data_IF_273500975348
#
_entry.id   IF_273500975348
#
_cell.length_a   1.000
_cell.length_b   1.000
_cell.length_c   1.000
_cell.angle_alpha   90.00
_cell.angle_beta   90.00
_cell.angle_gamma   90.00
#
_symmetry.space_group_name_H-M   'P 1'
#
loop_
_entity.id
_entity.type
_entity.pdbx_description
1 polymer ?
#
# COMPACT_ATOMS: atom_id res chain seq x y z
N UNK A 1 -27.18 14.87 -15.86
CA UNK A 1 -26.19 14.25 -14.38
C UNK A 1 -24.50 14.16 -15.03
N UNK A 2 -24.65 15.02 -14.96
CA UNK A 2 -22.95 15.13 -15.57
C UNK A 2 -22.05 16.51 -14.41
N UNK A 3 -22.23 16.32 -13.52
CA UNK A 3 -21.39 17.42 -12.55
C UNK A 3 -20.68 16.59 -11.37
N UNK A 4 -20.30 15.68 -11.00
CA UNK A 4 -19.56 15.01 -10.17
C UNK A 4 -17.74 14.59 -10.50
N UNK A 5 -17.40 14.94 -11.68
CA UNK A 5 -15.93 14.76 -12.00
C UNK A 5 -14.99 16.11 -11.58
N UNK A 6 -15.60 17.11 -11.71
CA UNK A 6 -14.57 18.26 -12.19
C UNK A 6 -14.76 18.52 -10.56
N UNK A 7 -15.33 18.73 -9.81
CA UNK A 7 -15.43 18.75 -8.24
C UNK A 7 -14.28 18.34 -7.27
N UNK A 8 -14.40 16.79 -7.87
CA UNK A 8 -13.20 16.01 -7.32
C UNK A 8 -12.15 16.28 -7.62
N UNK A 9 -11.70 16.41 -8.86
CA UNK A 9 -10.56 16.85 -9.66
C UNK A 9 -9.88 18.22 -9.00
N UNK A 10 -10.83 19.21 -8.76
CA UNK A 10 -10.36 20.30 -8.48
C UNK A 10 -9.86 20.20 -7.05
N UNK A 11 -10.50 19.47 -6.44
CA UNK A 11 -10.36 19.40 -4.26
C UNK A 11 -9.01 18.21 -4.80
N UNK A 12 -8.89 17.35 -5.50
CA UNK A 12 -7.62 16.70 -5.47
C UNK A 12 -6.75 17.56 -6.45
N UNK A 13 -6.82 18.21 -6.71
CA UNK A 13 -5.92 19.67 -7.03
C UNK A 13 -4.81 20.39 -6.26
N UNK A 14 -6.27 21.06 -5.49
CA UNK A 14 -5.34 22.14 -4.34
C UNK A 14 -5.18 21.41 -3.10
N UNK A 15 -5.58 19.77 -2.78
CA UNK A 15 -4.91 18.87 -1.85
C UNK A 15 -3.15 18.91 -2.55
N UNK A 16 -2.96 18.79 -3.01
CA UNK A 16 -1.80 18.05 -4.13
C UNK A 16 -0.71 19.18 -4.18
N UNK A 17 -1.59 20.59 -4.26
CA UNK A 17 -0.97 21.86 -4.27
C UNK A 17 -0.45 22.26 -2.79
N UNK A 18 -1.27 22.11 -1.67
CA UNK A 18 -0.17 21.89 -0.44
C UNK A 18 0.63 21.19 0.19
N UNK A 19 0.60 20.16 -0.54
CA UNK A 19 1.68 19.03 -0.64
C UNK A 19 2.75 19.60 -0.58
N UNK A 20 2.81 20.12 -2.49
CA UNK A 20 4.12 20.32 -3.39
C UNK A 20 4.55 21.65 -2.36
N UNK A 21 3.70 22.83 -1.78
CA UNK A 21 4.37 23.80 -1.32
C UNK A 21 5.40 23.37 -0.04
N UNK A 22 4.38 22.90 0.88
CA UNK A 22 5.13 22.00 1.95
C UNK A 22 6.44 21.56 1.65
N UNK A 23 6.71 21.03 0.70
CA UNK A 23 7.95 19.87 0.15
C UNK A 23 8.98 21.06 -0.07
N UNK A 24 8.47 22.20 -1.32
CA UNK A 24 9.68 22.91 -1.68
C UNK A 24 10.05 24.03 -0.24
N UNK A 25 8.99 23.90 0.68
CA UNK A 25 9.49 24.97 1.96
C UNK A 25 10.61 24.42 2.84
N UNK A 26 10.36 23.20 2.71
CA UNK A 26 10.87 21.85 3.56
C UNK A 26 12.54 21.91 3.66
N UNK A 27 12.87 21.90 1.81
CA UNK A 27 13.97 21.90 1.21
C UNK A 27 14.99 22.75 1.85
N UNK A 28 16.72 22.53 1.61
CA UNK A 28 17.37 23.38 1.47
C UNK A 28 17.84 24.51 0.82
N UNK A 29 17.89 25.86 1.40
CA UNK A 29 17.75 27.08 0.68
C UNK A 29 18.28 27.26 -0.77
N UNK A 30 18.70 26.09 -2.01
CA UNK A 30 19.46 26.19 -2.51
C UNK A 30 18.73 25.11 -3.53
N UNK A 31 18.10 24.37 -3.41
CA UNK A 31 18.01 22.86 -3.83
C UNK A 31 16.52 22.71 -4.78
N UNK A 32 16.40 22.13 -5.83
CA UNK A 32 15.33 22.08 -6.49
C UNK A 32 14.87 20.75 -6.71
N UNK A 33 13.60 21.26 -6.06
CA UNK A 33 12.57 19.95 -5.94
C UNK A 33 12.18 19.08 -6.75
N UNK A 34 12.46 17.81 -7.54
CA UNK A 34 11.56 17.25 -7.95
C UNK A 34 10.63 16.19 -7.74
N UNK A 35 9.66 16.32 -7.99
CA UNK A 35 8.63 15.10 -7.14
C UNK A 35 7.62 14.52 -8.37
N UNK A 36 7.09 13.64 -8.68
CA UNK A 36 5.91 12.98 -9.48
C UNK A 36 4.64 12.97 -8.82
N UNK A 37 3.84 13.31 -9.55
CA UNK A 37 2.52 13.07 -9.46
C UNK A 37 1.88 11.71 -9.76
N UNK A 38 1.37 11.30 -8.52
CA UNK A 38 0.93 9.63 -8.99
C UNK A 38 -0.65 9.66 -9.87
N UNK A 39 -1.53 11.03 -9.52
CA UNK A 39 -2.65 10.74 -10.54
C UNK A 39 -2.71 10.94 -12.18
N UNK A 40 -1.65 11.98 -12.57
CA UNK A 40 -1.95 12.37 -13.99
C UNK A 40 -0.52 11.47 -14.60
N UNK A 41 -1.19 10.13 -15.09
CA UNK A 41 -0.69 9.72 -15.98
C UNK A 41 0.43 10.12 -16.27
N UNK A 42 1.84 9.83 -16.79
CA UNK A 42 3.12 10.41 -17.64
C UNK A 42 3.63 11.35 -17.75
N UNK A 43 3.63 12.03 -16.78
CA UNK A 43 4.02 13.85 -16.92
C UNK A 43 4.47 14.40 -15.51
N UNK A 44 6.10 13.90 -14.85
CA UNK A 44 7.00 14.41 -13.95
C UNK A 44 6.62 16.40 -13.61
N UNK A 45 6.40 16.53 -12.80
CA UNK A 45 6.70 18.16 -12.78
C UNK A 45 7.70 18.45 -11.78
N UNK A 46 8.13 19.24 -12.30
CA UNK A 46 9.41 20.10 -11.57
C UNK A 46 9.38 21.08 -11.31
N UNK A 47 9.49 21.42 -9.84
CA UNK A 47 9.37 22.54 -8.87
C UNK A 47 10.52 22.66 -8.14
N UNK A 48 11.54 24.24 -8.89
CA UNK A 48 12.37 24.47 -8.16
C UNK A 48 12.10 26.13 -6.84
N UNK A 49 12.30 26.07 -6.12
CA UNK A 49 12.58 27.04 -5.30
C UNK A 49 13.28 28.35 -5.93
N UNK A 50 12.73 29.16 -6.37
CA UNK A 50 13.39 30.65 -6.02
C UNK A 50 13.65 30.94 -5.01
N UNK A 51 14.78 31.51 -4.12
CA UNK A 51 14.53 32.43 -3.26
C UNK A 51 14.80 34.12 -3.61
N UNK A 52 13.95 34.73 -3.24
CA UNK A 52 14.13 36.19 -4.11
C UNK A 52 15.08 36.97 -2.40
N UNK A 53 16.13 37.25 -2.24
CA UNK A 53 16.49 38.02 -1.57
C UNK A 53 16.04 39.15 -1.38
N UNK A 54 15.04 39.90 -0.77
CA UNK A 54 14.81 40.88 -0.32
C UNK A 54 15.66 41.20 1.17
N UNK A 55 16.92 41.71 1.03
CA UNK A 55 17.19 42.38 2.61
C UNK A 55 16.62 41.56 3.52
N UNK A 56 17.49 40.73 4.37
CA UNK A 56 17.46 40.17 5.69
C UNK A 56 16.54 39.00 6.63
N UNK A 57 15.48 38.83 6.00
CA UNK A 57 14.64 38.00 6.31
C UNK A 57 13.99 36.71 5.31
N UNK A 58 14.18 35.65 5.28
CA UNK A 58 13.92 34.86 4.28
C UNK A 58 12.26 34.35 4.55
N UNK A 59 11.30 34.89 3.90
CA UNK A 59 10.22 34.74 3.90
C UNK A 59 10.10 34.20 2.81
N UNK A 60 9.42 32.51 3.24
CA UNK A 60 9.10 31.75 1.92
C UNK A 60 7.96 31.43 1.82
N UNK A 61 7.32 32.65 1.40
CA UNK A 61 5.77 32.87 0.83
C UNK A 61 5.30 32.17 -0.29
N UNK A 62 6.49 32.30 -1.06
CA UNK A 62 5.94 31.85 -2.84
C UNK A 62 6.74 31.11 -3.52
N UNK A 63 6.08 29.89 -3.58
CA UNK A 63 6.94 28.62 -4.81
C UNK A 63 6.67 28.83 -5.84
N UNK A 64 7.63 28.91 -6.66
CA UNK A 64 7.92 28.57 -7.84
C UNK A 64 7.78 27.53 -8.47
N UNK A 65 6.92 26.97 -9.63
CA UNK A 65 7.33 25.78 -10.34
C UNK A 65 7.14 25.53 -11.95
N UNK A 66 7.99 24.64 -12.40
CA UNK A 66 7.51 24.24 -14.03
C UNK A 66 7.64 23.18 -14.39
N UNK A 67 6.63 22.99 -15.03
CA UNK A 67 5.96 21.86 -15.38
C UNK A 67 6.59 21.38 -17.27
N UNK A 68 7.73 20.07 -16.74
CA UNK A 68 7.98 19.62 -17.76
C UNK A 68 8.10 18.34 -18.42
N UNK A 69 7.74 18.13 -19.90
CA UNK A 69 7.31 17.09 -20.06
C UNK A 69 8.24 15.79 -20.12
N UNK A 70 8.01 14.48 -19.63
CA UNK A 70 8.98 13.61 -19.69
C UNK A 70 9.70 13.23 -20.49
N UNK A 71 9.36 13.14 -22.07
CA UNK A 71 9.98 13.16 -23.35
C UNK A 71 11.33 14.16 -23.00
N UNK A 72 11.03 15.09 -22.51
CA UNK A 72 11.92 16.58 -22.64
C UNK A 72 13.33 16.18 -21.99
N UNK A 73 12.63 15.95 -20.90
CA UNK A 73 13.49 15.24 -19.53
C UNK A 73 14.89 14.58 -20.10
N UNK A 74 14.14 13.48 -20.57
CA UNK A 74 14.66 11.75 -20.95
C UNK A 74 15.64 12.56 -21.97
N UNK A 75 14.99 13.23 -22.85
CA UNK A 75 16.26 13.55 -24.14
C UNK A 75 17.30 14.58 -23.41
N UNK A 76 17.08 14.94 -22.58
CA UNK A 76 17.88 16.40 -21.84
C UNK A 76 19.06 14.88 -21.30
N UNK A 77 18.57 14.31 -20.10
CA UNK A 77 19.23 13.48 -19.53
C UNK A 77 20.44 12.15 -20.08
N UNK A 78 19.79 12.03 -21.51
CA UNK A 78 20.56 11.00 -22.29
C UNK A 78 21.56 11.91 -23.11
N UNK A 79 21.21 12.98 -23.16
CA UNK A 79 22.42 14.40 -24.28
C UNK A 79 23.37 14.42 -23.40
N UNK A 80 22.84 15.16 -21.45
CA UNK A 80 24.31 14.82 -20.69
C UNK A 80 24.64 13.84 -20.35
N UNK A 81 24.53 12.22 -20.23
CA UNK A 81 25.03 10.83 -20.13
C UNK A 81 26.00 10.56 -21.60
N UNK A 82 25.86 11.25 -22.46
CA UNK A 82 26.81 11.31 -23.85
C UNK A 82 27.63 12.29 -23.89
N UNK A 83 27.83 13.04 -22.92
CA UNK A 83 28.68 14.59 -22.95
C UNK A 83 30.06 14.04 -21.94
N UNK A 84 31.18 13.20 -22.67
CA UNK A 84 32.46 13.03 -21.59
C UNK A 84 33.33 14.75 -21.20
N UNK A 85 33.38 15.12 -20.36
CA UNK A 85 33.94 16.04 -19.82
C UNK A 85 35.47 15.44 -20.50
N UNK A 86 36.75 16.06 -21.50
CA UNK A 86 37.42 15.09 -21.77
C UNK A 86 38.63 16.01 -20.86
N UNK A 87 39.30 15.04 -20.41
CA UNK A 87 40.86 15.31 -19.73
C UNK A 87 41.47 14.66 -20.68
N UNK A 88 41.45 13.11 -20.72
CA UNK A 88 41.80 12.03 -21.49
C UNK A 88 41.25 11.05 -22.61
N UNK A 89 40.32 11.40 -23.39
CA UNK A 89 40.23 11.22 -24.50
C UNK A 89 39.13 9.73 -25.01
N UNK A 90 39.10 9.09 -24.05
CA UNK A 90 38.37 7.85 -24.16
C UNK A 90 37.17 7.89 -22.54
N UNK A 91 36.19 8.06 -22.78
CA UNK A 91 34.95 7.34 -22.24
C UNK A 91 34.60 5.80 -22.18
N UNK A 92 35.38 4.85 -21.52
CA UNK A 92 35.26 3.34 -21.83
C UNK A 92 33.80 3.01 -21.24
N UNK A 93 33.24 3.60 -20.54
CA UNK A 93 31.46 3.27 -20.22
C UNK A 93 30.89 4.13 -20.53
N UNK A 94 29.91 4.01 -21.24
CA UNK A 94 28.89 4.84 -21.79
C UNK A 94 27.21 3.93 -20.78
N UNK A 95 26.57 4.99 -20.50
CA UNK A 95 24.74 4.31 -20.48
C UNK A 95 24.27 4.49 -21.74
N UNK A 96 24.69 4.47 -23.01
CA UNK A 96 24.04 4.20 -23.93
C UNK A 96 24.96 2.59 -24.44
N UNK A 97 25.91 1.77 -23.35
CA UNK A 97 25.86 0.46 -24.28
C UNK A 97 25.22 -0.58 -23.26
N UNK A 98 24.80 -1.48 -23.57
CA UNK A 98 24.10 -2.85 -23.10
C UNK A 98 24.78 -2.88 -21.82
N UNK A 99 26.14 -2.67 -21.51
CA UNK A 99 26.73 -2.93 -20.24
C UNK A 99 26.26 -2.45 -18.80
N UNK A 100 25.71 -1.29 -19.49
CA UNK A 100 25.06 -0.65 -18.01
C UNK A 100 23.55 -0.29 -17.91
N UNK A 101 22.96 0.23 -17.07
CA UNK A 101 21.88 0.36 -16.71
C UNK A 101 21.73 1.64 -15.84
N UNK A 102 21.51 2.86 -16.71
CA UNK A 102 21.56 4.03 -15.87
C UNK A 102 20.14 4.66 -15.50
N UNK A 103 19.78 4.89 -14.43
CA UNK A 103 18.39 5.44 -13.68
C UNK A 103 19.01 7.04 -12.99
N UNK A 104 17.89 7.61 -13.16
CA UNK A 104 17.35 8.63 -13.05
C UNK A 104 16.39 8.82 -11.42
N UNK A 105 16.84 8.46 -10.30
CA UNK A 105 15.78 8.83 -8.87
C UNK A 105 15.90 9.51 -8.51
N UNK A 106 14.27 9.66 -7.19
CA UNK A 106 14.07 10.81 -6.85
C UNK A 106 14.72 10.48 -4.99
N UNK A 107 14.63 11.27 -4.48
CA UNK A 107 14.46 11.14 -2.55
C UNK A 107 14.12 10.20 -2.27
N UNK A 108 12.98 9.44 -3.07
CA UNK A 108 12.02 8.48 -2.57
C UNK A 108 12.04 7.13 -3.03
N UNK A 109 13.25 6.79 -4.00
CA UNK A 109 13.90 6.05 -4.59
C UNK A 109 13.20 5.69 -5.71
N UNK A 110 11.91 6.86 -6.19
CA UNK A 110 11.15 6.25 -7.64
C UNK A 110 11.91 7.11 -8.79
N UNK A 111 11.69 6.11 -10.07
CA UNK A 111 12.29 5.86 -11.09
C UNK A 111 11.73 7.22 -12.21
N UNK A 112 12.35 8.21 -12.36
CA UNK A 112 12.63 9.19 -13.27
C UNK A 112 12.27 8.83 -14.72
N UNK A 113 13.87 8.54 -14.92
CA UNK A 113 14.37 8.34 -16.30
C UNK A 113 15.15 7.24 -16.06
N UNK A 114 14.47 5.91 -17.13
CA UNK A 114 15.08 4.27 -17.24
C UNK A 114 15.36 4.41 -19.11
N UNK A 115 16.21 3.52 -18.81
CA UNK A 115 16.54 3.44 -20.19
C UNK A 115 14.76 2.35 -20.82
N UNK A 116 14.62 1.54 -20.25
CA UNK A 116 13.20 1.01 -20.36
C UNK A 116 12.43 1.62 -19.40
N UNK A 117 11.27 1.82 -20.70
CA UNK A 117 10.04 2.88 -19.98
C UNK A 117 9.17 2.49 -19.22
N UNK A 118 8.75 0.97 -19.02
CA UNK A 118 8.51 0.31 -18.43
C UNK A 118 8.45 0.65 -16.87
N UNK A 119 9.56 0.96 -16.36
CA UNK A 119 10.38 1.20 -15.34
C UNK A 119 9.72 2.10 -14.56
N UNK A 120 10.02 3.47 -15.54
CA UNK A 120 9.66 4.82 -15.16
C UNK A 120 8.07 4.50 -14.45
N UNK A 121 8.92 5.21 -13.16
CA UNK A 121 7.48 5.72 -12.20
C UNK A 121 7.45 4.39 -11.24
N UNK A 122 7.96 3.52 -11.61
CA UNK A 122 8.04 2.23 -10.02
C UNK A 122 9.04 2.79 -9.11
N UNK A 123 8.64 1.90 -7.75
CA UNK A 123 9.88 1.92 -6.83
C UNK A 123 11.23 1.43 -7.40
N UNK A 124 12.29 1.98 -7.31
CA UNK A 124 13.50 1.17 -7.25
C UNK A 124 13.82 -0.35 -7.20
N UNK A 125 13.47 -0.21 -5.37
CA UNK A 125 13.41 -1.34 -4.76
C UNK A 125 12.82 -2.51 -4.91
N UNK A 126 11.58 -2.34 -6.17
CA UNK A 126 10.91 -3.44 -6.57
C UNK A 126 11.16 -4.03 -7.81
N UNK A 127 11.99 -3.13 -8.66
CA UNK A 127 13.33 -3.33 -9.79
C UNK A 127 13.85 -4.02 -9.73
N UNK A 128 14.65 -3.42 -8.68
CA UNK A 128 16.46 -3.69 -8.43
C UNK A 128 16.14 -3.90 -6.90
N UNK A 129 16.10 -4.79 -6.19
CA UNK A 129 16.25 -5.33 -4.78
C UNK A 129 17.56 -5.51 -4.24
N UNK A 130 18.33 -5.69 -4.82
CA UNK A 130 20.17 -5.78 -4.81
C UNK A 130 20.45 -5.02 -4.51
N UNK A 131 20.41 -3.77 -5.59
CA UNK A 131 21.28 -2.40 -5.15
C UNK A 131 20.47 -1.53 -4.35
N UNK A 132 18.83 -1.75 -4.18
CA UNK A 132 18.42 -1.12 -3.15
C UNK A 132 18.85 -1.59 -1.71
N UNK A 133 18.52 -2.86 -1.38
CA UNK A 133 19.59 -3.64 -0.28
C UNK A 133 20.58 -2.85 0.51
N UNK A 134 21.71 -2.76 -0.62
CA UNK A 134 22.79 -2.21 -0.23
C UNK A 134 22.71 -0.67 -0.11
N UNK A 135 21.93 0.22 -1.29
CA UNK A 135 21.80 1.44 -0.88
C UNK A 135 21.43 1.77 1.16
N UNK A 136 20.37 0.64 1.42
CA UNK A 136 19.86 0.51 2.79
C UNK A 136 21.16 0.21 3.65
N UNK A 137 21.84 -0.75 3.30
CA UNK A 137 22.67 -1.32 4.39
C UNK A 137 24.19 -0.06 4.28
N UNK A 138 24.33 0.40 3.22
CA UNK A 138 25.38 1.81 3.59
C UNK A 138 24.62 3.34 3.78
N UNK A 139 23.11 2.96 4.33
CA UNK A 139 23.13 4.38 4.67
C UNK A 139 22.50 5.37 3.94
N UNK A 140 22.78 5.19 2.93
CA UNK A 140 22.27 6.03 1.70
C UNK A 140 20.46 5.73 1.59
N UNK A 141 19.94 5.46 1.74
CA UNK A 141 18.96 5.06 1.99
C UNK A 141 18.31 4.73 3.31
N UNK A 142 16.83 5.30 3.86
CA UNK A 142 16.56 4.70 5.33
C UNK A 142 15.10 4.78 4.93
N UNK A 143 14.32 3.78 5.67
CA UNK A 143 13.19 2.92 5.87
C UNK A 143 12.57 3.54 6.87
N UNK A 144 11.41 4.04 6.64
CA UNK A 144 10.39 5.14 7.55
C UNK A 144 9.43 4.35 7.50
N UNK A 145 8.80 3.63 8.68
CA UNK A 145 7.20 3.12 8.48
C UNK A 145 5.85 4.58 8.86
N UNK A 146 4.83 4.40 8.13
CA UNK A 146 4.21 4.94 8.48
C UNK A 146 2.67 4.67 8.54
N UNK A 147 1.77 5.08 10.06
CA UNK A 147 0.88 4.55 10.52
C UNK A 147 -0.34 5.30 9.99
N UNK A 148 -1.42 5.01 9.31
CA UNK A 148 -2.68 5.55 8.95
C UNK A 148 -3.44 4.95 9.70
N UNK A 149 -4.22 5.60 10.81
CA UNK A 149 -4.86 4.74 11.52
C UNK A 149 -6.34 5.24 11.26
N UNK A 150 -6.59 5.63 10.38
CA UNK A 150 -8.14 6.39 9.62
C UNK A 150 -8.23 5.80 8.14
N UNK A 151 -7.85 4.37 8.00
CA UNK A 151 -7.71 3.84 6.15
C UNK A 151 -8.98 2.76 6.58
N UNK A 152 -9.77 2.70 5.74
CA UNK A 152 -10.85 1.58 5.26
C UNK A 152 -10.14 0.59 4.77
N UNK A 153 -10.62 -0.31 5.24
CA UNK A 153 -10.04 -1.23 4.71
C UNK A 153 -11.00 -2.49 4.39
N UNK A 154 -10.98 -3.37 3.18
CA UNK A 154 -11.89 -4.32 2.65
C UNK A 154 -12.06 -5.20 4.20
N UNK A 155 -12.74 -5.68 4.17
CA UNK A 155 -13.33 -6.99 5.66
C UNK A 155 -13.44 -8.30 5.24
N UNK A 156 -12.08 -8.45 5.10
CA UNK A 156 -12.04 -9.70 4.80
C UNK A 156 -12.74 -11.06 5.70
N UNK A 157 -13.98 -11.21 5.56
CA UNK A 157 -14.64 -12.27 5.82
C UNK A 157 -13.51 -13.64 6.16
N UNK A 158 -13.33 -14.44 6.96
CA UNK A 158 -13.10 -15.49 7.24
C UNK A 158 -14.18 -16.09 7.14
N UNK A 159 -14.52 -17.06 6.71
CA UNK A 159 -15.77 -17.73 6.51
C UNK A 159 -15.92 -18.54 7.52
N UNK A 160 -16.09 -18.61 8.47
CA UNK A 160 -16.14 -19.08 9.75
C UNK A 160 -17.79 -20.06 9.49
N UNK A 161 -17.70 -20.77 8.58
CA UNK A 161 -18.83 -21.74 8.35
C UNK A 161 -20.13 -21.82 9.61
N UNK A 162 -20.45 -20.49 9.92
CA UNK A 162 -22.15 -20.95 10.51
C UNK A 162 -22.99 -22.20 10.29
N UNK A 163 -22.85 -22.70 9.08
CA UNK A 163 -23.46 -23.75 8.80
C UNK A 163 -23.09 -24.63 9.86
N UNK A 164 -23.95 -24.56 10.92
CA UNK A 164 -24.46 -25.88 11.78
C UNK A 164 -24.55 -27.27 10.76
N UNK A 165 -23.05 -27.81 10.94
CA UNK A 165 -22.75 -28.86 10.47
C UNK A 165 -24.09 -29.70 10.47
N UNK A 166 -24.41 -30.22 9.12
CA UNK A 166 -26.25 -30.89 9.01
C UNK A 166 -26.16 -32.42 9.92
N UNK A 167 -26.60 -31.87 10.85
CA UNK A 167 -27.03 -33.26 12.38
C UNK A 167 -28.52 -33.76 11.27
N UNK A 168 -28.61 -34.02 10.50
CA UNK A 168 -28.47 -35.45 9.87
C UNK A 168 -29.80 -35.94 10.44
N UNK A 169 -30.70 -36.89 8.91
CA UNK A 169 -31.66 -36.75 8.68
C UNK A 169 -32.65 -37.56 9.90
N UNK A 170 -31.27 -38.01 11.41
CA UNK A 170 -32.25 -38.30 12.61
C UNK A 170 -32.91 -36.82 13.47
N UNK A 171 -32.48 -35.67 13.03
CA UNK A 171 -33.21 -34.88 13.64
C UNK A 171 -33.93 -33.86 13.55
N UNK A 172 -34.28 -34.49 11.83
CA UNK A 172 -35.30 -34.06 11.14
C UNK A 172 -36.47 -35.19 11.53
N UNK A 173 -36.26 -36.35 11.79
CA UNK A 173 -36.92 -37.39 12.13
C UNK A 173 -37.56 -37.51 13.62
N UNK A 174 -36.46 -37.09 14.52
CA UNK A 174 -36.79 -36.73 15.97
C UNK A 174 -37.60 -35.52 15.96
N UNK A 175 -37.68 -34.61 15.17
CA UNK A 175 -38.44 -33.31 15.22
C UNK A 175 -39.99 -33.68 14.90
N UNK A 176 -40.20 -34.40 13.69
CA UNK A 176 -41.45 -34.79 13.23
C UNK A 176 -41.81 -35.57 14.16
N UNK A 177 -41.33 -36.47 14.84
CA UNK A 177 -41.75 -37.74 15.73
C UNK A 177 -42.14 -36.43 17.13
N UNK A 178 -41.61 -36.01 17.05
CA UNK A 178 -42.03 -35.20 18.71
C UNK A 178 -42.95 -34.07 18.34
N UNK A 179 -43.01 -33.56 16.93
CA UNK A 179 -44.17 -32.58 16.26
C UNK A 179 -45.39 -33.83 16.75
N UNK A 180 -44.99 -34.69 16.08
CA UNK A 180 -46.33 -35.84 16.20
C UNK A 180 -46.93 -36.10 17.62
N UNK A 181 -45.81 -36.55 18.20
CA UNK A 181 -46.58 -36.43 19.63
C UNK A 181 -47.13 -35.35 20.46
N UNK A 182 -46.70 -33.75 20.13
CA UNK A 182 -47.10 -32.72 20.56
C UNK A 182 -48.56 -32.40 19.97
N UNK A 183 -48.65 -32.74 18.66
CA UNK A 183 -49.90 -32.88 17.86
C UNK A 183 -51.01 -34.25 18.50
N UNK A 184 -50.54 -35.13 18.91
CA UNK A 184 -51.44 -36.28 19.35
C UNK A 184 -51.77 -35.30 20.83
N UNK A 185 -50.83 -35.11 21.65
CA UNK A 185 -50.98 -34.84 23.00
C UNK A 185 -51.89 -32.91 23.03
N UNK A 186 -51.75 -32.43 21.78
CA UNK A 186 -52.63 -31.49 21.71
C UNK A 186 -53.87 -31.90 21.32
N UNK A 187 -54.27 -32.64 20.61
CA UNK A 187 -55.09 -33.82 20.03
C UNK A 187 -56.16 -34.08 21.29
N UNK A 188 -55.28 -34.80 22.22
CA UNK A 188 -55.90 -34.97 23.20
C UNK A 188 -56.20 -34.23 24.47
N UNK A 189 -56.06 -32.92 24.31
CA UNK A 189 -56.25 -31.99 25.16
C UNK A 189 -57.17 -31.25 24.72
N UNK A 190 -57.66 -31.24 23.18
CA UNK A 190 -58.38 -30.56 22.35
C UNK A 190 -59.65 -31.12 22.20
N UNK A 191 -59.68 -32.50 21.72
CA UNK A 191 -60.55 -33.54 22.28
C UNK A 191 -61.50 -33.47 23.75
N UNK A 192 -60.83 -32.01 24.42
CA UNK A 192 -61.95 -31.60 25.81
C UNK A 192 -62.26 -30.49 25.47
N UNK A 193 -62.52 -29.51 24.54
CA UNK A 193 -62.99 -28.65 24.33
C UNK A 193 -62.79 -27.71 22.72
N UNK A 194 -63.19 -27.70 21.57
CA UNK A 194 -63.12 -27.62 20.39
C UNK A 194 -62.68 -26.18 20.16
N UNK A 195 -62.40 -26.09 19.01
CA UNK A 195 -62.42 -24.84 18.20
C UNK A 195 -60.89 -23.66 18.35
N UNK A 196 -60.51 -23.65 17.07
CA UNK A 196 -60.25 -23.11 15.60
C UNK A 196 -59.64 -21.84 15.78
N UNK A 197 -58.23 -22.44 15.05
CA UNK A 197 -57.81 -20.69 14.44
C UNK A 197 -56.69 -20.20 15.07
N UNK A 198 -55.26 -20.32 14.88
CA UNK A 198 -54.52 -18.96 14.10
C UNK A 198 -53.44 -19.36 13.52
N UNK A 199 -53.78 -18.57 12.34
CA UNK A 199 -52.75 -18.64 10.65
C UNK A 199 -51.47 -17.53 11.22
N UNK A 200 -50.56 -18.21 11.59
CA UNK A 200 -49.54 -17.45 11.38
C UNK A 200 -48.93 -17.09 9.95
N UNK A 201 -48.56 -15.61 9.19
CA UNK A 201 -48.10 -15.59 8.38
C UNK A 201 -46.71 -15.57 8.67
N UNK A 202 -45.67 -16.49 7.74
CA UNK A 202 -44.22 -16.58 7.23
C UNK A 202 -43.87 -15.43 6.38
N UNK A 203 -43.20 -14.61 6.90
CA UNK A 203 -42.22 -13.37 6.00
C UNK A 203 -40.72 -14.02 5.72
N UNK A 204 -41.11 -13.94 4.71
CA UNK A 204 -39.71 -14.18 3.94
C UNK A 204 -38.54 -13.25 3.95
N UNK A 205 -37.47 -13.51 4.28
CA UNK A 205 -36.55 -12.19 4.37
C UNK A 205 -35.58 -12.12 3.36
N UNK A 206 -35.58 -11.13 2.52
CA UNK A 206 -34.97 -10.77 1.46
C UNK A 206 -33.32 -10.86 1.30
N UNK A 207 -32.53 -11.34 0.58
CA UNK A 207 -30.74 -11.61 0.66
C UNK A 207 -30.78 -10.18 -0.03
N UNK A 208 -30.03 -9.33 0.75
CA UNK A 208 -29.46 -8.15 0.40
C UNK A 208 -28.35 -8.70 -0.31
N UNK A 209 -27.63 -7.86 -1.56
CA UNK A 209 -26.44 -8.38 -2.26
C UNK A 209 -25.14 -7.42 -1.06
N UNK A 210 -24.51 -8.75 -0.84
CA UNK A 210 -23.02 -8.22 -0.77
C UNK A 210 -21.96 -7.08 -1.14
N UNK A 211 -22.43 -5.86 -0.34
CA UNK A 211 -21.72 -5.10 -1.04
C UNK A 211 -20.27 -5.35 -0.08
N UNK A 212 -19.26 -5.03 -0.79
CA UNK A 212 -17.71 -5.41 0.06
C UNK A 212 -17.85 -4.12 1.21
N UNK A 213 -17.91 -4.64 2.20
CA UNK A 213 -17.99 -3.99 3.07
C UNK A 213 -16.83 -3.41 3.77
N UNK A 214 -16.73 -1.80 3.87
CA UNK A 214 -15.14 -1.35 4.28
C UNK A 214 -15.59 -0.88 5.88
N UNK A 215 -14.55 -1.01 6.30
CA UNK A 215 -14.17 -1.10 7.57
C UNK A 215 -13.17 0.01 8.21
N UNK A 216 -12.61 0.67 9.28
CA UNK A 216 -11.44 1.04 9.64
C UNK A 216 -10.66 0.38 10.22
N UNK A 217 -9.80 0.51 9.29
CA UNK A 217 -8.06 -0.76 9.77
C UNK A 217 -7.11 0.44 10.21
N UNK A 218 -5.96 -0.02 10.43
CA UNK A 218 -4.68 0.30 10.53
C UNK A 218 -3.55 0.11 9.59
N UNK A 219 -3.38 0.72 8.95
CA UNK A 219 -2.63 0.65 7.89
C UNK A 219 -1.00 1.00 7.96
N UNK A 220 0.23 0.11 7.50
CA UNK A 220 1.83 0.45 7.90
C UNK A 220 1.93 0.78 6.33
N UNK A 221 2.71 1.79 5.74
CA UNK A 221 3.14 2.19 4.87
C UNK A 221 4.55 2.54 4.87
N UNK A 222 5.33 1.38 4.18
CA UNK A 222 6.90 1.65 4.63
C UNK A 222 7.12 2.74 3.45
N UNK A 223 7.84 3.87 3.34
CA UNK A 223 8.56 5.14 2.81
C UNK A 223 9.89 5.07 3.01
N UNK A 224 10.84 5.18 1.75
CA UNK A 224 12.09 5.22 1.68
C UNK A 224 12.39 7.10 1.57
N UNK A 225 13.67 7.20 2.23
CA UNK A 225 13.71 8.48 2.21
C UNK A 225 15.33 8.80 2.07
N UNK A 226 15.95 9.04 0.95
CA UNK A 226 17.87 9.62 0.93
C UNK A 226 17.64 10.20 2.06
N UNK A 227 18.67 10.12 2.63
CA UNK A 227 19.67 10.87 3.75
C UNK A 227 20.83 11.41 3.12
N UNK A 228 20.94 13.06 3.25
CA UNK A 228 21.69 13.83 2.47
C UNK A 228 23.44 13.51 3.15
N UNK A 229 23.36 12.95 4.27
CA UNK A 229 25.32 12.58 4.99
C UNK A 229 25.82 11.99 3.66
N UNK A 230 25.33 11.09 2.82
CA UNK A 230 26.33 10.45 2.07
C UNK A 230 25.82 10.54 0.75
N UNK A 231 26.56 11.73 -0.20
CA UNK A 231 26.11 12.03 -1.68
C UNK A 231 26.88 11.12 -2.64
N UNK A 232 27.88 10.50 -2.48
CA UNK A 232 28.58 9.32 -3.22
C UNK A 232 28.33 7.62 -2.54
N UNK A 233 28.11 7.10 -3.17
CA UNK A 233 28.14 5.42 -2.87
C UNK A 233 28.90 4.84 -4.17
N UNK A 234 29.72 3.51 -3.83
CA UNK A 234 29.99 2.43 -5.08
C UNK A 234 30.27 1.35 -4.24
N UNK A 235 29.71 0.15 -5.19
CA UNK A 235 29.95 -1.02 -4.12
C UNK A 235 30.27 -2.33 -5.30
N UNK A 236 30.15 -3.44 -5.17
CA UNK A 236 30.11 -4.74 -5.79
C UNK A 236 29.49 -5.43 -4.99
N UNK A 237 28.03 -5.88 -5.38
CA UNK A 237 26.85 -6.70 -4.80
C UNK A 237 27.78 -8.50 -5.20
N UNK A 238 27.93 -9.71 -4.34
CA UNK A 238 28.33 -10.64 -4.69
C UNK A 238 27.14 -11.28 -4.98
N UNK A 239 26.18 -11.95 -6.46
CA UNK A 239 24.99 -12.43 -6.59
C UNK A 239 25.61 -14.22 -6.77
N UNK A 240 26.80 -14.30 -6.18
CA UNK A 240 27.24 -15.80 -6.00
C UNK A 240 27.81 -16.26 -7.56
N UNK A 241 27.15 -15.97 -8.59
CA UNK A 241 27.81 -16.21 -10.44
C UNK A 241 28.29 -15.15 -10.77
N UNK A 242 28.07 -14.08 -10.45
CA UNK A 242 29.53 -12.43 -10.74
C UNK A 242 28.68 -11.63 -9.75
N UNK A 243 29.65 -10.86 -9.70
CA UNK A 243 29.89 -9.48 -9.16
C UNK A 243 29.23 -8.01 -9.88
N UNK A 244 27.87 -7.80 -9.29
CA UNK A 244 26.64 -6.13 -10.05
C UNK A 244 27.64 -5.30 -9.29
N UNK A 245 28.11 -4.59 -10.02
CA UNK A 245 28.77 -3.06 -9.66
C UNK A 245 27.60 -1.87 -9.81
N UNK A 246 27.80 -1.24 -8.86
CA UNK A 246 26.99 0.06 -9.00
C UNK A 246 27.74 1.31 -8.34
N UNK A 247 26.84 2.19 -8.69
CA UNK A 247 27.62 3.82 -8.58
C UNK A 247 26.43 4.61 -8.42
N UNK A 248 26.13 5.00 -6.86
CA UNK A 248 25.12 6.08 -6.73
C UNK A 248 25.82 7.84 -6.22
N UNK A 249 25.12 8.61 -6.86
CA UNK A 249 25.54 9.90 -6.74
C UNK A 249 24.46 10.81 -6.97
N UNK A 250 24.46 11.49 -5.49
CA UNK A 250 24.00 12.80 -5.70
C UNK A 250 23.78 13.72 -6.90
N UNK A 251 22.97 14.55 -7.43
CA UNK A 251 22.99 15.50 -8.65
C UNK A 251 23.11 17.16 -7.65
N UNK A 252 24.07 17.71 -7.62
CA UNK A 252 24.15 19.09 -7.21
C UNK A 252 23.02 19.55 -7.10
N UNK A 253 22.56 20.59 -6.00
CA UNK A 253 21.73 21.58 -6.52
C UNK A 253 20.27 20.94 -6.70
N UNK A 254 20.13 19.63 -6.28
CA UNK A 254 18.67 18.94 -6.13
C UNK A 254 19.03 17.77 -5.55
N UNK A 255 17.44 17.16 -5.39
CA UNK A 255 17.29 16.20 -4.78
C UNK A 255 17.30 14.82 -5.70
N UNK A 256 17.79 14.83 -6.19
CA UNK A 256 17.91 13.67 -7.56
C UNK A 256 19.42 13.04 -7.47
N UNK A 257 19.27 11.69 -7.79
CA UNK A 257 20.24 10.58 -7.71
C UNK A 257 20.56 9.97 -8.93
N UNK A 258 21.17 10.22 -9.40
CA UNK A 258 22.17 9.16 -10.78
C UNK A 258 22.38 7.81 -9.96
N UNK A 259 22.19 6.92 -10.26
CA UNK A 259 22.17 5.60 -10.20
C UNK A 259 22.75 4.79 -11.74
N UNK A 260 23.73 3.83 -11.19
CA UNK A 260 24.20 3.62 -12.52
C UNK A 260 24.30 1.88 -12.30
N UNK A 261 24.10 0.63 -12.75
CA UNK A 261 24.11 -0.55 -12.59
C UNK A 261 24.86 -0.99 -13.75
N UNK A 262 25.47 -2.45 -13.38
CA UNK A 262 25.79 -3.15 -14.45
C UNK A 262 24.82 -4.09 -14.73
N UNK A 263 24.37 -4.38 -16.41
CA UNK A 263 23.22 -4.58 -16.86
C UNK A 263 23.67 -6.35 -16.65
N UNK A 264 24.76 -6.26 -17.28
CA UNK A 264 25.20 -7.91 -17.34
C UNK A 264 24.98 -9.27 -16.59
N UNK A 265 24.90 -8.70 -15.67
CA UNK A 265 24.98 -10.27 -13.99
C UNK A 265 23.41 -9.68 -13.41
N UNK A 266 22.80 -10.87 -13.45
CA UNK A 266 21.14 -11.10 -13.07
C UNK A 266 21.17 -11.08 -11.71
N UNK A 267 20.77 -10.70 -10.39
CA UNK A 267 20.93 -10.29 -8.95
C UNK A 267 19.47 -11.01 -8.45
N UNK A 268 18.98 -11.81 -9.21
CA UNK A 268 17.70 -12.48 -8.90
C UNK A 268 17.44 -13.11 -7.57
N UNK A 269 18.72 -13.58 -6.93
CA UNK A 269 18.40 -13.82 -5.70
C UNK A 269 18.45 -13.24 -4.50
N UNK A 270 18.29 -11.84 -4.96
CA UNK A 270 18.36 -10.98 -3.69
C UNK A 270 16.57 -10.47 -4.14
N UNK A 271 15.87 -10.69 -3.18
CA UNK A 271 14.31 -10.21 -2.91
C UNK A 271 13.88 -8.83 -3.26
N UNK A 272 12.89 -8.77 -3.81
CA UNK A 272 12.64 -7.48 -4.45
C UNK A 272 11.97 -6.71 -2.95
N UNK A 273 12.47 -5.57 -2.65
CA UNK A 273 12.18 -4.79 -1.12
C UNK A 273 10.47 -3.44 -2.03
N UNK A 274 9.85 -4.25 -1.80
CA UNK A 274 8.56 -3.31 -2.31
C UNK A 274 7.62 -2.46 -0.84
N UNK A 275 7.37 -1.37 -1.38
CA UNK A 275 6.25 -0.12 -1.15
C UNK A 275 4.86 -1.07 -0.76
N UNK A 276 4.82 -2.04 -0.08
CA UNK A 276 3.59 -2.59 -0.06
C UNK A 276 2.73 -2.10 1.18
N UNK A 277 1.38 -1.64 1.06
CA UNK A 277 1.07 -1.50 2.19
C UNK A 277 0.30 -2.33 3.09
N UNK A 278 0.79 -2.91 3.95
CA UNK A 278 0.50 -3.94 5.36
C UNK A 278 -1.06 -3.07 6.05
N UNK A 279 -2.02 -4.41 5.92
CA UNK A 279 -2.94 -3.59 6.79
C UNK A 279 -3.13 -4.81 8.24
N UNK A 280 -2.79 -3.83 8.77
CA UNK A 280 -2.64 -4.46 10.72
C UNK A 280 -3.97 -4.56 10.69
N UNK A 281 -5.00 -5.90 10.57
CA UNK A 281 -6.12 -5.96 10.73
C UNK A 281 -6.58 -6.44 12.44
N UNK A 282 -6.94 -5.06 13.47
CA UNK A 282 -7.17 -5.00 14.66
C UNK A 282 -7.94 -6.04 15.40
N UNK A 283 -7.64 -7.68 14.94
CA UNK A 283 -8.01 -8.61 15.48
C UNK A 283 -7.92 -9.69 16.75
N UNK A 284 -7.38 -8.27 17.20
CA UNK A 284 -6.29 -9.02 18.67
C UNK A 284 -6.89 -7.92 20.00
N UNK A 285 -8.05 -7.62 20.05
CA UNK A 285 -8.37 -7.26 20.89
C UNK A 285 -9.08 -8.22 21.33
N UNK A 286 -8.34 -8.72 23.17
CA UNK A 286 -8.35 -9.89 23.51
C UNK A 286 -9.92 -9.75 23.92
N UNK A 287 -10.78 -10.48 23.10
CA UNK A 287 -12.61 -10.95 23.50
C UNK A 287 -11.94 -12.18 24.43
N UNK A 288 -12.43 -12.49 25.55
CA UNK A 288 -12.80 -13.18 26.54
C UNK A 288 -13.06 -14.56 25.60
N UNK A 289 -12.18 -15.73 26.04
CA UNK A 289 -12.48 -17.24 25.38
C UNK A 289 -14.20 -17.46 26.47
N UNK A 290 -14.79 -17.64 25.63
CA UNK A 290 -16.42 -17.63 25.80
C UNK A 290 -16.82 -18.21 27.07
N UNK A 291 -17.59 -17.64 27.60
CA UNK A 291 -18.07 -18.09 29.15
C UNK A 291 -18.96 -19.71 28.82
N UNK A 292 -18.04 -20.48 28.89
CA UNK A 292 -17.99 -21.81 29.26
C UNK A 292 -19.44 -22.11 30.19
N UNK A 293 -20.54 -22.01 30.06
CA UNK A 293 -21.52 -22.40 30.60
C UNK A 293 -21.88 -23.68 31.02
N UNK A 294 -20.74 -24.02 32.25
CA UNK A 294 -20.82 -25.46 32.65
C UNK A 294 -22.50 -26.17 32.57
N UNK A 295 -22.71 -26.97 31.71
CA UNK A 295 -23.73 -27.69 31.94
C UNK A 295 -24.14 -28.54 33.12
N UNK A 296 -23.30 -28.28 34.15
CA UNK A 296 -23.94 -28.79 35.41
C UNK A 296 -25.40 -28.02 35.88
N UNK A 297 -25.81 -26.71 35.48
CA UNK A 297 -26.25 -26.39 36.01
C UNK A 297 -27.85 -26.59 35.67
N UNK A 298 -28.27 -27.44 35.08
CA UNK A 298 -29.25 -27.63 34.15
C UNK A 298 -29.87 -28.92 34.90
N UNK A 299 -28.94 -29.51 35.59
CA UNK A 299 -29.78 -30.91 36.23
C UNK A 299 -30.41 -31.02 37.72
N UNK A 300 -30.08 -29.48 38.25
CA UNK A 300 -30.78 -29.48 39.58
C UNK A 300 -32.62 -28.95 39.97
N UNK A 301 -32.85 -29.18 38.87
CA UNK A 301 -34.60 -29.22 38.96
C UNK A 301 -35.30 -30.68 39.27
N UNK A 302 -34.34 -31.59 38.45
CA UNK A 302 -34.90 -33.46 38.20
C UNK A 302 -34.49 -33.54 39.83
N UNK A 303 -33.70 -33.12 40.41
CA UNK A 303 -33.17 -34.60 41.62
C UNK A 303 -33.98 -33.88 42.86
N UNK A 304 -35.16 -32.75 42.65
CA UNK A 304 -36.50 -32.35 44.27
C UNK A 304 -37.31 -33.15 43.66
N UNK A 305 -38.10 -33.74 42.12
CA UNK A 305 -38.70 -34.52 42.07
C UNK A 305 -38.68 -35.73 42.09
N UNK A 306 -37.55 -36.93 42.45
CA UNK A 306 -37.48 -37.81 43.24
C UNK A 306 -37.27 -38.04 44.43
N UNK A 307 -37.98 -37.04 45.81
CA UNK A 307 -37.82 -37.14 47.02
C UNK A 307 -39.02 -37.34 47.46
#
# INVERSE_FOLDING_TARGET
MAGGSDSANSLAYERWQGVWVTRSTEGQEEDSVYSRESWMRNVPRIHGVCEMYQQQECDKDTAVGVQIKLDLLQRKFWMAMQQCSGVDGACPLSCQDDILNCFLIDNNGFILVSKIPEETGKFFGAVDGSVMTQLLNMGMFRRVTMYDYQAMCKVHFHHHSGARPLLSPIYAFVAAVKWLISDFLIFLLEFNMSSFWHSDNLADAHRHKKHDTLQPCDTEYPVFVYEPAIKETNGLIDCGGCQKMFVAQQIVSSNLLLLVTDAVCDCSVFPPVPMDVKEENAQDCGGAAGISVCPTLLLLPLVLLLR
#
